data_IF_329812384003
#
_entry.id   IF_329812384003
#
_cell.length_a   1.000
_cell.length_b   1.000
_cell.length_c   1.000
_cell.angle_alpha   90.00
_cell.angle_beta   90.00
_cell.angle_gamma   90.00
#
_symmetry.space_group_name_H-M   'P 1'
#
loop_
_entity.id
_entity.type
_entity.pdbx_description
1 polymer ?
#
# COMPACT_ATOMS: atom_id res chain seq x y z
N UNK A 1 -11.58 -3.90 -10.01
CA UNK A 1 -11.20 -4.24 -9.19
C UNK A 1 -10.16 -3.57 -7.89
N UNK A 2 -10.42 -3.53 -6.82
CA UNK A 2 -9.87 -2.78 -5.99
C UNK A 2 -8.26 -2.58 -6.02
N UNK A 3 -7.17 -1.85 -6.35
CA UNK A 3 -5.80 -1.76 -6.05
C UNK A 3 -5.38 -2.68 -4.87
N UNK A 4 -4.37 -4.23 -5.53
CA UNK A 4 -3.71 -4.36 -4.52
C UNK A 4 -2.34 -5.06 -4.53
N UNK A 5 -1.48 -4.96 -3.24
CA UNK A 5 -0.45 -5.10 -3.31
C UNK A 5 -0.53 -6.38 -2.78
N UNK A 6 0.87 -7.39 -3.58
CA UNK A 6 0.20 -9.19 -3.07
C UNK A 6 2.10 -9.37 -2.95
N UNK A 7 2.09 -10.29 -1.46
CA UNK A 7 3.47 -11.00 -1.47
C UNK A 7 3.36 -12.20 -2.22
N UNK A 8 4.01 -13.08 -2.99
CA UNK A 8 3.81 -14.78 -3.63
C UNK A 8 2.43 -14.60 -3.93
N UNK A 9 1.49 -13.73 -4.74
CA UNK A 9 -0.25 -14.07 -4.85
C UNK A 9 -1.31 -13.84 -3.78
N UNK A 10 -0.05 -13.71 -2.66
CA UNK A 10 -1.32 -13.15 -1.25
C UNK A 10 -1.79 -11.42 -1.23
N UNK A 11 -2.60 -10.61 -0.47
CA UNK A 11 -2.64 -9.31 0.05
C UNK A 11 -1.71 -8.79 1.02
N UNK A 12 -1.13 -8.16 0.84
CA UNK A 12 -0.15 -7.89 1.74
C UNK A 12 -0.95 -7.66 3.34
N UNK A 13 -1.26 -8.02 4.27
CA UNK A 13 -1.31 -7.91 5.92
C UNK A 13 -0.20 -6.32 6.59
N UNK A 14 -1.37 -5.15 6.15
CA UNK A 14 -0.11 -4.62 6.53
C UNK A 14 -0.41 -4.20 8.21
N UNK A 15 -0.91 -5.45 9.05
CA UNK A 15 -0.84 -5.33 10.39
C UNK A 15 0.65 -6.20 10.64
N UNK A 16 0.68 -6.84 10.15
CA UNK A 16 2.52 -7.13 10.08
C UNK A 16 2.96 -7.23 8.82
N UNK A 17 3.46 -5.87 8.48
CA UNK A 17 3.49 -5.36 7.30
C UNK A 17 5.08 -6.22 6.88
N UNK A 18 5.50 -6.72 5.42
CA UNK A 18 6.65 -7.33 5.03
C UNK A 18 7.88 -6.56 5.22
N UNK A 19 9.13 -6.90 5.03
CA UNK A 19 10.62 -6.42 5.30
C UNK A 19 9.98 -5.67 3.42
N UNK A 20 10.89 -4.29 4.29
CA UNK A 20 10.90 -3.28 2.89
C UNK A 20 11.21 -3.67 1.99
N UNK A 21 12.80 -4.77 2.06
CA UNK A 21 13.18 -5.51 0.82
C UNK A 21 12.53 -6.49 0.35
N UNK A 22 11.29 -7.17 0.66
CA UNK A 22 10.91 -8.71 0.24
C UNK A 22 10.00 -8.03 -1.10
N UNK A 23 10.13 -8.92 -1.79
CA UNK A 23 9.66 -8.82 -3.30
C UNK A 23 7.82 -8.53 -3.29
N UNK A 24 7.45 -7.44 -3.75
CA UNK A 24 5.77 -7.33 -4.01
C UNK A 24 5.51 -7.05 -5.72
N UNK A 25 4.29 -7.45 -5.67
CA UNK A 25 3.58 -7.70 -7.00
C UNK A 25 2.43 -5.98 -6.60
N UNK A 26 2.64 -5.58 -7.59
CA UNK A 26 1.57 -4.57 -7.94
C UNK A 26 0.32 -5.36 -8.02
N UNK A 27 -1.05 -4.96 -8.17
CA UNK A 27 -2.37 -5.76 -8.94
C UNK A 27 -2.24 -4.92 -10.64
N UNK A 28 -1.51 -4.02 -10.87
CA UNK A 28 -1.45 -2.77 -12.08
C UNK A 28 -0.29 -3.58 -12.52
N UNK A 29 -0.42 -3.44 -14.30
CA UNK A 29 0.65 -3.56 -15.77
C UNK A 29 0.79 -2.44 -15.60
N UNK A 30 2.17 -2.55 -16.46
CA UNK A 30 2.74 -1.50 -17.28
C UNK A 30 1.81 -1.22 -18.63
N UNK A 31 1.92 -0.38 -19.79
CA UNK A 31 1.33 0.06 -20.87
C UNK A 31 1.21 -1.32 -21.47
N UNK A 32 2.14 -2.11 -21.13
CA UNK A 32 2.37 -2.93 -22.75
C UNK A 32 1.97 -4.37 -21.63
N UNK A 33 1.06 -4.20 -20.63
CA UNK A 33 0.92 -5.23 -19.94
C UNK A 33 1.37 -6.14 -19.26
N UNK A 34 2.90 -5.84 -18.81
CA UNK A 34 3.82 -6.77 -17.90
C UNK A 34 3.54 -6.65 -16.51
N UNK A 35 4.12 -7.66 -15.80
CA UNK A 35 3.76 -7.13 -14.05
C UNK A 35 4.64 -5.83 -13.43
N UNK A 36 3.75 -5.41 -12.81
CA UNK A 36 4.71 -4.33 -11.69
C UNK A 36 5.29 -5.04 -10.37
N UNK A 37 6.61 -5.51 -10.46
CA UNK A 37 6.95 -6.00 -9.42
C UNK A 37 8.57 -5.19 -8.68
N UNK A 38 8.53 -5.29 -7.57
CA UNK A 38 9.62 -4.33 -6.73
C UNK A 38 10.22 -4.69 -5.31
N UNK A 39 10.51 -4.48 -4.65
CA UNK A 39 10.53 -4.32 -3.25
C UNK A 39 9.03 -3.76 -2.53
N UNK A 40 8.48 -4.07 -1.44
CA UNK A 40 7.85 -3.53 -0.81
C UNK A 40 7.46 -2.37 -0.74
N UNK A 41 8.80 -1.59 -0.08
CA UNK A 41 9.18 -0.27 -0.51
C UNK A 41 8.84 0.28 -1.56
N UNK A 42 9.37 0.10 -2.82
CA UNK A 42 9.41 0.67 -3.64
C UNK A 42 7.81 0.46 -4.56
N UNK A 43 7.42 -0.90 -4.90
CA UNK A 43 5.69 -0.77 -4.91
C UNK A 43 4.96 -0.11 -3.86
N UNK A 44 4.76 -0.29 -2.39
CA UNK A 44 4.22 0.90 -2.17
C UNK A 44 4.10 2.12 -1.85
N UNK A 45 5.58 2.74 -2.49
CA UNK A 45 6.01 3.86 -2.59
C UNK A 45 5.20 4.58 -4.52
N UNK A 46 5.22 3.62 -5.30
CA UNK A 46 4.46 3.67 -6.46
C UNK A 46 2.65 3.82 -5.90
N UNK A 47 2.11 2.92 -5.10
CA UNK A 47 1.01 3.03 -5.32
C UNK A 47 0.58 4.17 -4.67
N UNK A 48 1.20 4.82 -3.04
CA UNK A 48 1.22 6.13 -2.96
C UNK A 48 1.06 7.50 -3.96
N UNK A 49 2.47 7.10 -5.01
CA UNK A 49 1.84 8.13 -5.85
C UNK A 49 1.08 8.51 -6.54
N UNK A 50 0.80 6.74 -7.19
CA UNK A 50 -0.70 6.59 -8.16
C UNK A 50 -2.03 7.09 -7.14
N UNK A 51 -2.22 6.50 -5.78
CA UNK A 51 -3.33 7.27 -5.53
C UNK A 51 -3.65 9.06 -5.46
N UNK A 52 -1.88 9.67 -5.12
CA UNK A 52 -1.76 10.99 -5.22
C UNK A 52 -2.18 11.54 -6.19
N UNK A 53 -1.93 10.54 -7.72
CA UNK A 53 -2.18 11.20 -8.99
C UNK A 53 -3.54 11.12 -8.79
N UNK A 54 -4.19 10.13 -8.43
CA UNK A 54 -5.59 10.18 -9.04
C UNK A 54 -6.48 11.05 -8.26
N UNK A 55 -5.63 11.25 -7.04
CA UNK A 55 -6.74 12.73 -5.61
C UNK A 55 -6.37 14.13 -6.62
N UNK A 56 -5.05 14.54 -6.99
CA UNK A 56 -4.39 15.48 -6.88
C UNK A 56 -4.78 16.43 -8.54
N UNK A 57 -4.74 14.94 -9.48
CA UNK A 57 -4.70 15.16 -11.20
C UNK A 57 -6.09 14.51 -11.90
N UNK A 58 -7.13 13.88 -10.56
CA UNK A 58 -8.37 12.94 -11.38
C UNK A 58 -7.63 12.00 -12.04
N UNK A 59 -6.75 11.49 -12.33
CA UNK A 59 -6.06 11.01 -13.33
C UNK A 59 -4.93 9.59 -12.45
N UNK A 60 -4.56 7.99 -13.21
CA UNK A 60 -3.43 7.43 -12.35
C UNK A 60 -2.05 7.68 -13.23
N UNK A 61 -1.30 7.66 -12.59
CA UNK A 61 0.15 6.76 -13.81
C UNK A 61 0.23 5.52 -14.20
N UNK A 62 0.63 5.84 -15.18
CA UNK A 62 0.98 4.93 -16.68
C UNK A 62 2.14 4.77 -15.82
N UNK A 63 2.79 3.31 -15.60
CA UNK A 63 3.79 2.36 -15.96
C UNK A 63 4.15 2.03 -17.13
N UNK A 64 5.02 2.71 -17.91
CA UNK A 64 5.92 2.17 -19.10
C UNK A 64 6.94 1.23 -18.80
N UNK A 65 8.01 1.74 -17.89
CA UNK A 65 8.62 0.56 -17.89
C UNK A 65 8.99 -0.07 -16.21
N UNK A 66 8.44 -1.08 -15.38
CA UNK A 66 8.53 -1.58 -14.37
C UNK A 66 9.86 -1.88 -13.75
N UNK A 67 10.38 -1.88 -12.46
CA UNK A 67 11.57 -2.15 -12.04
C UNK A 67 11.64 -3.52 -12.02
N UNK A 68 12.91 -4.59 -12.60
CA UNK A 68 13.64 -5.51 -13.05
C UNK A 68 12.55 -6.13 -14.14
N UNK A 69 13.11 -4.97 -15.27
CA UNK A 69 12.87 -5.53 -16.94
C UNK A 69 14.02 -4.86 -17.64
N UNK A 70 15.02 -6.21 -17.27
CA UNK A 70 16.06 -6.15 -18.24
C UNK A 70 15.97 -6.76 -19.43
N UNK A 71 14.88 -6.93 -19.94
CA UNK A 71 14.41 -7.20 -21.48
C UNK A 71 14.63 -6.01 -22.21
N UNK A 72 14.70 -4.55 -22.02
CA UNK A 72 14.74 -3.48 -22.61
C UNK A 72 16.25 -2.84 -22.52
N UNK A 73 17.40 -3.80 -23.74
CA UNK A 73 18.42 -2.97 -23.99
C UNK A 73 18.61 -1.37 -23.91
N UNK A 74 17.66 -0.87 -24.38
CA UNK A 74 18.08 0.94 -25.05
C UNK A 74 18.01 1.53 -23.02
N UNK A 75 17.66 0.66 -22.20
CA UNK A 75 17.75 1.04 -20.66
C UNK A 75 18.88 0.90 -19.99
N UNK A 76 20.14 0.67 -21.29
CA UNK A 76 21.34 0.51 -20.17
C UNK A 76 21.47 -0.42 -18.51
N UNK A 77 20.54 -1.26 -18.28
CA UNK A 77 20.61 -1.39 -17.16
C UNK A 77 20.17 -1.36 -15.85
N UNK A 78 19.50 0.31 -15.93
CA UNK A 78 18.47 1.40 -14.83
C UNK A 78 17.60 0.49 -14.31
N UNK A 79 16.99 -0.53 -14.75
CA UNK A 79 15.77 -1.08 -14.37
C UNK A 79 16.21 -2.64 -14.00
N UNK A 80 16.92 -3.01 -14.47
CA UNK A 80 17.44 -4.40 -14.21
C UNK A 80 17.02 -5.14 -12.89
N UNK A 81 17.31 -4.48 -11.67
CA UNK A 81 16.64 -4.74 -10.29
C UNK A 81 15.87 -3.16 -9.73
N UNK A 82 15.51 -3.06 -8.76
CA UNK A 82 15.01 -2.50 -7.82
C UNK A 82 14.71 -0.95 -8.54
N UNK A 83 13.11 -0.32 -7.80
CA UNK A 83 13.55 1.21 -7.73
C UNK A 83 13.09 2.12 -8.52
N UNK A 84 13.70 1.42 -9.71
CA UNK A 84 13.81 2.30 -11.04
C UNK A 84 12.29 2.17 -11.92
N UNK A 85 11.81 3.06 -12.25
CA UNK A 85 10.66 3.11 -13.19
C UNK A 85 10.30 4.34 -14.21
N UNK A 86 10.02 3.85 -15.28
CA UNK A 86 9.85 4.86 -16.27
C UNK A 86 8.41 4.92 -16.34
N UNK A 87 7.57 6.20 -15.70
CA UNK A 87 6.22 6.53 -16.32
C UNK A 87 5.71 7.59 -16.67
N UNK A 88 4.58 7.95 -16.67
CA UNK A 88 4.12 9.64 -17.16
C UNK A 88 2.36 9.34 -16.06
N UNK A 89 1.88 10.49 -16.00
CA UNK A 89 0.42 11.05 -15.38
C UNK A 89 -0.05 11.30 -16.88
N UNK A 90 -0.91 10.93 -17.33
CA UNK A 90 -1.48 11.50 -18.88
C UNK A 90 -2.18 12.83 -18.29
N UNK A 91 -2.13 13.74 -19.74
CA UNK A 91 -2.82 14.55 -19.53
C UNK A 91 -2.67 15.95 -18.60
N UNK A 92 -0.96 15.60 -18.00
CA UNK A 92 -0.41 16.33 -16.94
C UNK A 92 0.64 16.63 -17.52
N UNK A 93 1.11 18.33 -17.52
CA UNK A 93 2.69 18.58 -18.58
C UNK A 93 3.99 18.25 -17.72
N UNK A 94 4.65 17.68 -18.46
CA UNK A 94 5.76 16.76 -17.74
C UNK A 94 6.78 17.55 -16.76
N UNK A 95 7.27 18.74 -17.21
CA UNK A 95 7.91 19.58 -16.24
C UNK A 95 6.93 19.59 -14.62
N UNK A 96 5.35 19.53 -14.98
CA UNK A 96 4.57 19.41 -13.29
C UNK A 96 4.57 18.52 -13.36
N UNK A 97 4.71 16.65 -13.72
CA UNK A 97 4.90 15.79 -13.41
C UNK A 97 5.89 16.06 -12.45
N UNK A 98 7.61 16.19 -13.34
CA UNK A 98 8.66 15.85 -12.64
C UNK A 98 8.63 16.66 -11.46
N UNK A 99 8.08 17.84 -11.29
CA UNK A 99 8.23 18.60 -10.22
C UNK A 99 7.79 18.03 -9.22
N UNK A 100 6.47 17.66 -9.12
CA UNK A 100 5.09 16.89 -8.18
C UNK A 100 6.18 15.77 -7.75
N UNK A 101 6.52 14.89 -8.73
CA UNK A 101 7.01 13.44 -8.11
C UNK A 101 8.44 13.87 -7.29
N UNK A 102 9.08 14.64 -7.85
CA UNK A 102 10.24 14.95 -6.80
C UNK A 102 9.47 15.65 -5.15
N UNK A 103 8.76 16.29 -5.36
CA UNK A 103 7.86 16.46 -4.03
C UNK A 103 7.61 15.27 -2.88
N UNK A 104 7.39 14.34 -3.81
CA UNK A 104 7.00 12.57 -3.15
C UNK A 104 8.32 12.17 -2.61
N UNK A 105 9.55 12.30 -3.16
CA UNK A 105 10.76 11.22 -2.91
C UNK A 105 11.04 10.32 -4.11
N UNK A 106 10.34 10.82 -5.20
CA UNK A 106 10.83 9.83 -6.30
C UNK A 106 11.98 11.09 -7.32
N UNK A 107 13.00 10.46 -7.27
CA UNK A 107 14.08 10.73 -8.14
C UNK A 107 14.08 10.93 -9.21
N UNK A 108 13.72 11.75 -9.81
CA UNK A 108 13.55 11.46 -11.69
C UNK A 108 13.84 12.44 -12.62
N UNK A 109 13.84 12.86 -13.80
CA UNK A 109 14.31 13.80 -15.07
C UNK A 109 13.06 13.43 -15.67
N UNK A 110 12.10 14.21 -16.59
CA UNK A 110 11.75 14.06 -17.56
C UNK A 110 12.83 14.01 -18.81
N UNK A 111 12.32 12.47 -19.90
CA UNK A 111 12.83 12.47 -20.63
C UNK A 111 12.83 11.89 -22.08
N UNK A 112 13.33 12.27 -22.86
CA UNK A 112 13.07 11.90 -24.33
C UNK A 112 13.99 11.56 -25.34
N UNK A 113 14.23 10.20 -25.00
CA UNK A 113 15.34 9.83 -25.81
C UNK A 113 15.09 9.20 -27.19
N UNK A 114 16.07 9.74 -28.40
CA UNK A 114 15.56 9.12 -29.12
C UNK A 114 14.95 7.46 -30.02
N UNK A 115 15.36 6.47 -28.81
CA UNK A 115 14.29 4.92 -28.56
C UNK A 115 13.00 5.45 -27.76
N UNK A 116 12.90 6.22 -26.90
CA UNK A 116 12.13 6.10 -26.23
C UNK A 116 10.82 7.46 -26.07
N UNK A 117 9.55 7.11 -26.27
CA UNK A 117 8.80 8.50 -25.83
C UNK A 117 8.78 9.04 -24.82
N UNK A 118 8.46 10.13 -24.63
CA UNK A 118 8.55 11.21 -23.52
C UNK A 118 8.75 10.08 -22.15
N UNK A 119 8.99 10.13 -21.48
CA UNK A 119 8.19 9.49 -19.96
C UNK A 119 9.37 10.48 -19.04
N UNK A 120 8.75 10.11 -17.78
CA UNK A 120 9.72 10.34 -16.69
C UNK A 120 10.66 9.23 -16.05
N UNK A 121 11.68 9.39 -16.15
CA UNK A 121 12.45 8.44 -15.84
C UNK A 121 13.22 8.69 -14.43
N UNK A 122 13.12 7.54 -13.50
CA UNK A 122 13.65 7.65 -12.12
C UNK A 122 13.33 6.59 -10.65
N UNK A 123 13.47 6.65 -10.07
CA UNK A 123 13.43 5.76 -8.93
C UNK A 123 12.66 6.36 -7.82
N UNK A 124 12.21 5.45 -6.88
CA UNK A 124 12.03 5.58 -5.27
C UNK A 124 13.30 5.76 -4.57
N UNK A 125 13.41 6.84 -4.20
CA UNK A 125 14.68 7.51 -2.79
C UNK A 125 15.03 6.77 -1.92
N UNK A 126 15.74 5.95 -1.92
CA UNK A 126 16.56 4.72 -0.69
C UNK A 126 16.24 6.14 0.45
N UNK A 127 16.32 5.07 2.06
CA UNK A 127 16.53 6.34 3.13
C UNK A 127 17.92 6.22 2.76
N UNK A 128 17.94 7.93 3.78
CA UNK A 128 19.63 8.50 4.00
C UNK A 128 20.03 7.61 5.06
N UNK A 129 21.52 6.54 4.80
CA UNK A 129 21.93 5.33 5.72
C UNK A 129 22.87 6.50 6.93
N UNK A 130 23.51 7.40 6.19
CA UNK A 130 25.03 7.75 6.13
C UNK A 130 25.79 8.71 5.60
N UNK A 131 26.70 9.24 5.78
CA UNK A 131 27.24 9.87 4.74
C UNK A 131 27.64 9.96 3.53
N UNK A 132 28.15 9.09 2.91
CA UNK A 132 28.20 8.78 1.67
C UNK A 132 26.96 8.43 1.27
N UNK A 133 26.51 9.08 0.09
CA UNK A 133 24.93 9.33 -0.11
C UNK A 133 24.90 7.90 -1.47
N UNK A 134 25.93 7.41 -2.08
CA UNK A 134 25.44 6.52 -3.30
C UNK A 134 25.42 4.72 -2.54
N UNK A 135 25.76 4.38 -1.32
CA UNK A 135 25.39 3.15 -0.86
C UNK A 135 24.11 3.33 -0.29
N UNK A 136 23.72 4.22 0.12
CA UNK A 136 21.75 4.19 0.70
C UNK A 136 21.26 2.99 0.32
N UNK A 137 21.25 2.65 -0.62
CA UNK A 137 20.44 1.23 -1.66
C UNK A 137 21.18 0.21 -1.10
N UNK A 138 22.25 -0.06 -0.63
CA UNK A 138 23.33 -1.63 -0.17
C UNK A 138 23.10 -1.57 1.04
N UNK A 139 23.05 -0.32 2.08
CA UNK A 139 22.68 -0.39 2.98
C UNK A 139 21.34 -0.36 3.32
N UNK A 140 20.06 0.28 2.40
CA UNK A 140 19.19 -0.47 2.49
C UNK A 140 18.87 -1.84 2.29
N UNK A 141 19.58 -2.53 2.03
CA UNK A 141 19.41 -4.07 1.98
C UNK A 141 19.18 -4.74 0.16
N UNK A 142 19.07 -3.92 -0.46
CA UNK A 142 18.32 -4.09 -2.02
C UNK A 142 19.19 -3.67 -3.39
N UNK A 143 19.22 -4.48 -4.14
CA UNK A 143 19.95 -4.37 -5.34
C UNK A 143 19.37 -3.43 -6.12
N UNK A 144 19.69 -2.39 -6.85
CA UNK A 144 19.21 -1.06 -8.42
C UNK A 144 19.96 -1.68 -9.37
N UNK A 145 19.85 -0.92 -9.86
CA UNK A 145 20.69 -1.03 -11.15
C UNK A 145 21.85 -0.11 -11.56
N UNK A 146 22.77 -0.88 -12.16
CA UNK A 146 24.10 -0.18 -11.74
C UNK A 146 24.15 1.42 -12.02
N UNK A 147 23.31 1.84 -12.96
CA UNK A 147 23.48 3.51 -12.70
C UNK A 147 22.72 4.45 -12.13
N UNK A 148 21.64 3.92 -11.16
CA UNK A 148 20.67 4.12 -10.82
C UNK A 148 21.47 4.66 -8.63
N UNK A 149 22.55 3.72 -8.41
CA UNK A 149 23.46 4.18 -7.42
C UNK A 149 24.86 3.96 -7.65
N UNK A 150 24.96 3.90 -8.61
CA UNK A 150 26.43 3.83 -9.23
C UNK A 150 27.02 2.45 -9.12
N UNK A 151 26.74 1.16 -8.68
CA UNK A 151 26.69 -0.25 -8.69
C UNK A 151 27.13 -0.17 -7.42
N UNK A 152 27.02 0.37 -6.38
CA UNK A 152 27.07 0.40 -5.05
C UNK A 152 26.79 -0.96 -4.21
N UNK A 153 25.24 -0.93 -4.80
CA UNK A 153 25.03 -2.30 -3.91
C UNK A 153 24.96 -3.44 -5.17
N UNK A 154 25.11 -3.29 -5.88
CA UNK A 154 26.01 -4.76 -7.01
C UNK A 154 27.38 -5.13 -7.19
N UNK A 155 27.97 -4.32 -6.98
CA UNK A 155 29.38 -4.61 -6.63
C UNK A 155 30.14 -4.25 -5.23
N UNK A 156 29.46 -3.66 -4.37
CA UNK A 156 29.66 -2.86 -3.04
C UNK A 156 30.87 -1.45 -3.18
N UNK A 157 31.23 -1.25 -4.66
CA UNK A 157 31.65 0.08 -4.77
C UNK A 157 31.41 0.70 -5.83
N UNK A 158 31.59 2.21 -5.85
CA UNK A 158 30.77 2.90 -6.95
C UNK A 158 31.50 2.48 -8.48
N UNK A 159 31.70 2.01 -9.45
CA UNK A 159 32.10 1.78 -10.28
C UNK A 159 31.59 2.67 -11.89
N UNK A 160 30.24 3.21 -11.73
CA UNK A 160 30.19 3.97 -12.74
C UNK A 160 29.19 5.18 -12.13
N UNK A 161 28.60 6.56 -13.46
CA UNK A 161 27.98 7.32 -12.37
C UNK A 161 27.04 6.81 -11.96
N UNK A 162 26.25 7.97 -10.88
CA UNK A 162 25.46 7.85 -9.96
C UNK A 162 24.56 8.31 -10.25
N UNK A 163 22.98 7.94 -10.54
CA UNK A 163 21.73 8.64 -10.68
C UNK A 163 21.57 9.30 -9.45
N UNK A 164 21.52 8.70 -8.30
CA UNK A 164 21.05 9.13 -7.35
C UNK A 164 22.35 10.59 -6.52
N UNK A 165 23.42 10.42 -6.66
CA UNK A 165 24.18 11.46 -6.67
C UNK A 165 24.15 12.34 -7.73
N UNK A 166 23.84 12.25 -8.76
CA UNK A 166 23.44 13.48 -9.80
C UNK A 166 22.07 13.92 -9.38
N UNK A 167 21.19 13.63 -8.96
CA UNK A 167 19.83 13.94 -8.26
C UNK A 167 19.98 14.37 -7.07
N UNK A 168 20.96 14.53 -6.30
CA UNK A 168 21.51 15.08 -4.85
C UNK A 168 21.93 16.33 -5.31
N UNK A 169 22.97 16.10 -6.27
CA UNK A 169 23.61 17.21 -6.92
C UNK A 169 22.90 18.86 -7.60
N UNK A 170 21.59 17.53 -8.09
CA UNK A 170 20.89 18.98 -8.76
C UNK A 170 21.58 19.02 -10.25
N UNK A 171 21.92 17.73 -10.72
CA UNK A 171 22.49 17.51 -12.04
C UNK A 171 21.76 16.68 -12.90
N UNK A 172 21.84 16.57 -14.43
CA UNK A 172 20.90 16.01 -15.37
C UNK A 172 22.00 14.51 -15.34
N UNK A 173 20.89 13.31 -14.78
CA UNK A 173 21.17 11.85 -14.53
C UNK A 173 21.07 11.00 -15.79
N UNK A 174 22.07 11.81 -16.98
CA UNK A 174 21.71 11.61 -18.01
C UNK A 174 23.55 11.16 -18.57
N UNK A 175 23.91 10.28 -19.41
CA UNK A 175 25.35 10.44 -19.99
C UNK A 175 26.19 11.53 -20.53
N UNK A 176 27.06 12.10 -19.34
CA UNK A 176 28.07 13.00 -19.98
C UNK A 176 27.48 14.75 -19.81
N UNK A 177 25.81 14.14 -18.49
CA UNK A 177 25.64 15.50 -17.96
C UNK A 177 25.25 15.68 -16.61
N UNK A 178 26.51 14.84 -15.83
CA UNK A 178 26.19 14.24 -14.45
C UNK A 178 27.25 15.99 -13.92
N UNK A 179 27.46 17.27 -14.59
CA UNK A 179 27.66 18.32 -13.97
C UNK A 179 26.42 19.20 -12.71
N UNK A 180 27.67 19.35 -11.84
CA UNK A 180 26.38 19.95 -10.39
C UNK A 180 26.17 20.93 -10.78
N UNK A 181 24.69 21.29 -10.08
CA UNK A 181 23.57 22.60 -10.61
C UNK A 181 23.20 21.93 -12.64
N UNK A 182 23.55 21.48 -12.99
CA UNK A 182 23.35 21.20 -14.11
C UNK A 182 21.69 21.18 -15.04
N UNK A 183 20.91 20.44 -14.15
CA UNK A 183 19.58 20.39 -13.62
C UNK A 183 19.18 21.85 -13.52
N UNK A 184 18.78 22.29 -14.16
CA UNK A 184 18.10 24.12 -14.05
C UNK A 184 16.22 23.83 -13.61
N UNK A 185 15.86 22.59 -13.76
CA UNK A 185 14.75 22.12 -13.22
C UNK A 185 14.21 22.30 -11.92
N UNK A 186 13.27 22.35 -11.49
CA UNK A 186 12.90 22.66 -9.78
C UNK A 186 12.99 21.03 -9.41
N UNK A 187 14.26 21.66 -7.73
CA UNK A 187 14.48 20.40 -7.05
C UNK A 187 13.79 20.78 -5.88
N UNK A 188 13.28 20.04 -4.93
CA UNK A 188 12.92 20.13 -3.66
C UNK A 188 13.75 21.16 -2.36
N UNK A 189 13.87 21.57 -1.83
CA UNK A 189 14.95 22.99 -1.03
C UNK A 189 15.48 21.42 0.16
N UNK A 190 14.43 20.76 0.31
CA UNK A 190 15.29 19.65 1.40
C UNK A 190 14.71 18.47 1.14
N UNK A 191 15.65 17.56 0.40
CA UNK A 191 15.22 16.11 -0.45
C UNK A 191 14.95 15.22 0.46
N UNK A 192 15.76 15.23 1.72
CA UNK A 192 15.72 14.46 3.11
C UNK A 192 13.97 14.38 3.30
N UNK A 193 13.39 15.31 3.51
CA UNK A 193 12.46 15.68 3.94
C UNK A 193 11.31 14.95 2.97
N UNK A 194 11.74 14.74 1.59
CA UNK A 194 10.56 13.97 0.91
C UNK A 194 10.44 12.41 0.58
N UNK A 195 11.44 11.85 1.15
CA UNK A 195 11.81 10.51 1.23
C UNK A 195 10.31 9.83 1.46
N UNK A 196 10.29 8.44 0.57
CA UNK A 196 9.14 7.81 1.58
C UNK A 196 8.80 7.03 2.60
N UNK A 197 8.91 7.24 3.56
CA UNK A 197 8.46 6.87 4.88
C UNK A 197 7.71 5.35 4.56
N UNK A 198 8.53 4.18 4.31
CA UNK A 198 7.13 2.84 3.98
C UNK A 198 6.91 2.63 5.85
N UNK A 199 7.47 2.91 6.66
CA UNK A 199 6.68 2.73 8.36
C UNK A 199 5.45 3.41 8.13
N UNK A 200 5.70 4.68 8.16
CA UNK A 200 4.36 5.40 8.21
C UNK A 200 3.43 5.07 6.85
N UNK A 201 3.61 4.79 5.48
CA UNK A 201 2.67 4.01 5.18
C UNK A 201 2.08 3.03 5.57
N UNK A 202 2.86 1.75 5.54
CA UNK A 202 2.43 0.51 6.33
C UNK A 202 1.18 0.74 7.63
N UNK A 203 1.87 1.69 8.52
CA UNK A 203 0.49 2.08 9.90
C UNK A 203 -0.92 2.99 9.45
N UNK A 204 -0.25 3.39 8.35
CA UNK A 204 -1.75 4.28 7.38
C UNK A 204 -2.88 3.05 6.81
N UNK A 205 -2.13 2.01 6.13
CA UNK A 205 -3.14 0.99 5.23
C UNK A 205 -3.15 -0.14 6.84
N UNK A 206 -2.51 0.11 7.73
CA UNK A 206 -2.24 -0.96 8.60
C UNK A 206 -4.38 -1.10 9.26
N UNK A 207 -5.04 -1.80 9.34
CA UNK A 207 -6.70 -1.53 9.43
C UNK A 207 -6.52 -1.41 11.09
N UNK A 208 -6.69 -0.81 11.65
CA UNK A 208 -6.84 -0.24 13.38
C UNK A 208 -7.93 -1.88 13.79
N UNK A 209 -6.71 -2.59 15.07
CA UNK A 209 -6.84 -4.02 15.10
C UNK A 209 -7.55 -3.47 16.92
N UNK A 210 -8.71 -2.99 16.93
CA UNK A 210 -9.06 -2.88 17.95
C UNK A 210 -9.28 -4.60 19.11
N UNK A 211 -8.39 -4.70 20.09
CA UNK A 211 -8.58 -5.36 20.13
C UNK A 211 -9.47 -5.82 21.47
N UNK A 212 -10.76 -6.54 21.25
CA UNK A 212 -11.86 -6.48 22.21
C UNK A 212 -11.29 -7.09 23.73
N UNK A 213 -11.35 -6.88 24.83
CA UNK A 213 -11.18 -6.66 26.12
C UNK A 213 -12.38 -8.14 26.10
N UNK A 214 -11.43 -9.07 27.31
CA UNK A 214 -11.86 -10.51 27.85
C UNK A 214 -12.90 -10.31 28.33
N UNK A 215 -13.80 -9.33 28.58
CA UNK A 215 -15.00 -9.28 29.59
C UNK A 215 -16.27 -9.38 28.39
N UNK A 216 -17.18 -10.49 29.12
CA UNK A 216 -18.81 -10.38 28.35
C UNK A 216 -19.31 -8.90 27.97
N UNK A 217 -20.28 -9.65 27.30
CA UNK A 217 -21.21 -7.90 26.21
C UNK A 217 -22.44 -8.34 26.61
N UNK A 218 -23.11 -7.63 26.75
CA UNK A 218 -24.37 -7.89 26.64
C UNK A 218 -25.18 -7.83 25.33
N UNK A 219 -25.95 -8.70 24.73
CA UNK A 219 -26.22 -9.21 23.65
C UNK A 219 -27.23 -8.02 22.85
N UNK A 220 -28.16 -7.77 23.99
CA UNK A 220 -29.43 -6.14 23.43
C UNK A 220 -28.82 -5.51 23.32
N UNK A 221 -27.75 -4.55 23.72
CA UNK A 221 -26.70 -3.62 23.25
C UNK A 221 -25.83 -4.00 21.71
N UNK A 222 -25.07 -4.99 21.53
CA UNK A 222 -24.94 -5.12 20.29
C UNK A 222 -25.65 -5.64 19.08
N UNK A 223 -26.69 -5.93 19.24
CA UNK A 223 -28.01 -6.40 18.95
C UNK A 223 -28.42 -5.27 18.15
N UNK A 224 -28.76 -4.28 19.20
CA UNK A 224 -29.00 -2.49 18.65
C UNK A 224 -27.93 -2.27 17.65
N UNK A 225 -26.72 -2.56 17.63
CA UNK A 225 -25.78 -2.12 17.04
C UNK A 225 -25.61 -1.99 15.31
N UNK A 226 -26.11 -3.65 15.17
CA UNK A 226 -26.69 -4.11 14.06
C UNK A 226 -28.17 -3.50 13.59
N UNK A 227 -29.46 -3.46 14.45
CA UNK A 227 -30.17 -2.87 13.73
C UNK A 227 -30.31 -1.25 13.42
N UNK A 228 -29.22 -0.65 14.60
CA UNK A 228 -28.80 1.28 14.02
C UNK A 228 -28.03 0.99 12.51
N UNK A 229 -27.16 0.36 11.81
CA UNK A 229 -26.82 -0.42 11.19
C UNK A 229 -27.22 -0.52 9.55
N UNK A 230 -28.42 -1.16 9.61
CA UNK A 230 -29.17 -1.62 9.02
C UNK A 230 -30.71 -0.78 8.97
N UNK A 231 -30.30 0.56 9.21
CA UNK A 231 -31.50 1.53 9.89
C UNK A 231 -32.74 0.81 10.00
N UNK A 232 -32.82 0.31 10.74
CA UNK A 232 -34.05 -0.22 11.84
C UNK A 232 -34.29 -0.18 12.95
N UNK A 233 -33.06 1.08 13.13
CA UNK A 233 -33.57 1.62 15.08
C UNK A 233 -32.50 2.94 14.49
N UNK A 234 -33.24 4.27 15.60
CA UNK A 234 -32.60 5.14 15.70
C UNK A 234 -31.46 5.46 16.46
N UNK A 235 -30.05 6.02 16.05
CA UNK A 235 -28.91 6.10 17.45
C UNK A 235 -28.10 6.17 17.06
N UNK A 236 -27.03 6.54 17.48
CA UNK A 236 -25.28 7.07 17.85
C UNK A 236 -24.67 5.11 17.29
N UNK A 237 -24.27 4.72 16.30
CA UNK A 237 -23.28 3.46 16.54
C UNK A 237 -21.72 3.68 17.35
N UNK A 238 -21.96 2.70 18.56
CA UNK A 238 -21.26 2.99 19.40
C UNK A 238 -20.00 1.60 19.45
N UNK A 239 -18.52 1.99 19.76
CA UNK A 239 -17.78 0.53 19.77
C UNK A 239 -18.41 -0.13 21.13
N UNK A 240 -18.36 -1.77 20.76
CA UNK A 240 -18.42 -2.91 21.81
C UNK A 240 -17.29 -3.83 21.50
N UNK A 241 -17.12 -4.37 22.48
CA UNK A 241 -16.26 -5.74 22.73
C UNK A 241 -17.06 -7.12 22.07
N UNK A 242 -18.38 -6.91 22.13
CA UNK A 242 -19.30 -8.05 21.25
C UNK A 242 -19.07 -7.86 19.89
N UNK A 243 -19.09 -6.61 19.27
CA UNK A 243 -18.82 -6.55 17.90
C UNK A 243 -17.17 -6.85 17.70
N UNK A 244 -16.62 -6.41 18.12
CA UNK A 244 -15.16 -6.86 17.88
C UNK A 244 -15.20 -8.54 17.96
N UNK A 245 -15.59 -8.90 18.98
CA UNK A 245 -15.03 -10.52 18.98
C UNK A 245 -16.24 -11.47 17.84
N UNK A 246 -17.21 -10.54 17.40
CA UNK A 246 -17.93 -10.78 15.94
C UNK A 246 -16.83 -10.92 15.05
N UNK A 247 -16.42 -9.79 14.76
CA UNK A 247 -15.65 -9.05 13.03
C UNK A 247 -14.65 -10.07 13.34
N UNK A 248 -13.79 -10.41 15.03
CA UNK A 248 -12.58 -11.53 15.03
C UNK A 248 -13.28 -12.97 14.43
N UNK A 249 -14.31 -13.37 14.77
CA UNK A 249 -15.22 -14.73 14.47
C UNK A 249 -15.23 -14.83 13.00
N UNK A 250 -15.79 -13.94 12.66
CA UNK A 250 -15.98 -13.44 10.95
C UNK A 250 -14.56 -13.73 10.09
N UNK A 251 -13.56 -12.82 10.74
CA UNK A 251 -12.58 -13.35 10.01
C UNK A 251 -12.02 -14.71 9.66
N UNK A 252 -11.47 -15.23 11.39
CA UNK A 252 -11.04 -16.09 11.74
C UNK A 252 -12.21 -17.76 11.00
N UNK A 253 -13.26 -17.61 10.76
CA UNK A 253 -13.76 -19.16 10.69
C UNK A 253 -15.05 -18.54 9.34
N UNK A 254 -15.52 -17.01 8.43
CA UNK A 254 -15.83 -17.06 7.53
C UNK A 254 -15.01 -16.79 6.39
N UNK A 255 -13.60 -16.52 6.76
CA UNK A 255 -12.48 -16.38 5.95
C UNK A 255 -12.96 -14.54 5.45
N UNK A 256 -12.95 -13.92 6.58
CA UNK A 256 -13.44 -12.40 6.34
C UNK A 256 -12.49 -11.78 6.16
N UNK A 257 -12.21 -10.59 5.43
CA UNK A 257 -11.30 -9.51 5.72
C UNK A 257 -11.94 -7.68 6.59
N UNK A 258 -12.66 -8.12 7.18
CA UNK A 258 -13.09 -7.25 8.39
C UNK A 258 -11.85 -6.63 9.36
N UNK A 259 -12.23 -5.27 9.28
CA UNK A 259 -11.18 -3.83 10.12
C UNK A 259 -12.16 -4.46 11.38
N UNK A 260 -11.26 -5.24 12.68
CA UNK A 260 -12.03 -5.54 13.79
C UNK A 260 -11.66 -3.73 14.71
N UNK A 261 -12.71 -2.80 14.69
CA UNK A 261 -13.09 -1.78 15.19
C UNK A 261 -13.55 -1.34 16.28
N UNK A 262 -14.55 -2.88 16.56
CA UNK A 262 -15.98 -3.24 17.77
C UNK A 262 -17.01 -2.07 17.37
N UNK A 263 -16.89 -1.60 15.59
CA UNK A 263 -18.37 -0.73 15.14
C UNK A 263 -19.02 -1.78 14.27
N UNK A 264 -20.03 -1.54 14.31
CA UNK A 264 -21.10 -2.11 13.44
C UNK A 264 -21.25 -1.17 12.15
N UNK A 265 -19.90 -1.11 10.79
CA UNK A 265 -19.95 -0.66 9.73
C UNK A 265 -20.67 -1.44 9.09
N UNK A 266 -20.77 -0.69 7.50
CA UNK A 266 -21.20 -1.16 6.36
C UNK A 266 -20.40 -2.77 5.83
N UNK A 267 -19.23 -3.02 6.24
CA UNK A 267 -18.70 -4.38 5.52
C UNK A 267 -19.19 -5.26 6.69
N UNK A 268 -18.88 -5.11 8.24
CA UNK A 268 -19.52 -5.97 9.20
C UNK A 268 -20.76 -6.40 9.24
N UNK A 269 -21.92 -5.48 8.74
CA UNK A 269 -23.40 -5.79 8.62
C UNK A 269 -23.36 -6.56 7.36
N UNK A 270 -22.88 -6.05 6.58
CA UNK A 270 -23.09 -7.10 4.87
C UNK A 270 -22.20 -8.11 4.97
N UNK A 271 -21.14 -8.83 5.77
CA UNK A 271 -20.44 -9.76 6.45
C UNK A 271 -21.44 -10.94 6.89
N UNK A 272 -21.93 -9.88 8.05
CA UNK A 272 -23.02 -11.00 8.87
C UNK A 272 -24.28 -11.32 8.47
N UNK A 273 -24.86 -10.87 7.25
CA UNK A 273 -25.76 -11.20 6.04
C UNK A 273 -25.57 -12.17 5.42
N UNK A 274 -24.32 -12.38 4.74
CA UNK A 274 -23.81 -12.99 4.13
C UNK A 274 -23.84 -14.23 5.09
N UNK A 275 -23.25 -14.29 6.37
CA UNK A 275 -22.86 -15.39 7.13
C UNK A 275 -24.43 -16.21 7.75
N UNK A 276 -25.18 -15.31 7.98
CA UNK A 276 -26.47 -15.88 8.58
C UNK A 276 -27.19 -16.57 7.63
N UNK A 277 -27.32 -16.43 5.97
CA UNK A 277 -27.73 -16.92 4.95
C UNK A 277 -27.27 -17.92 4.89
N UNK A 278 -25.52 -18.01 4.69
CA UNK A 278 -25.32 -19.66 4.73
C UNK A 278 -25.06 -20.88 5.70
N UNK A 279 -25.45 -20.54 7.07
CA UNK A 279 -25.43 -21.07 7.88
C UNK A 279 -26.73 -21.02 8.42
N UNK A 280 -27.86 -20.49 8.69
CA UNK A 280 -29.57 -20.38 8.80
C UNK A 280 -29.84 -19.90 9.69
N UNK A 281 -29.49 -18.60 10.43
CA UNK A 281 -29.83 -18.31 11.43
C UNK A 281 -31.76 -17.96 11.99
N UNK A 282 -31.78 -17.87 12.78
CA UNK A 282 -33.64 -17.29 13.54
C UNK A 282 -34.13 -17.04 12.63
N UNK A 283 -33.86 -15.98 11.59
CA UNK A 283 -34.48 -15.25 10.65
C UNK A 283 -34.94 -13.92 10.88
N UNK A 284 -34.24 -12.97 12.34
CA UNK A 284 -34.19 -11.97 12.89
C UNK A 284 -33.60 -11.52 11.71
N UNK A 285 -33.83 -10.27 10.96
CA UNK A 285 -33.52 -9.96 9.62
C UNK A 285 -31.93 -9.16 10.12
N UNK A 286 -30.89 -9.36 10.27
CA UNK A 286 -29.80 -8.51 10.21
C UNK A 286 -29.08 -8.71 11.76
N UNK A 287 -29.64 -9.11 13.10
CA UNK A 287 -29.06 -9.25 14.16
C UNK A 287 -28.47 -10.41 14.66
N UNK A 288 -27.38 -10.54 15.08
CA UNK A 288 -26.57 -11.35 16.04
C UNK A 288 -27.89 -12.14 16.90
N UNK A 289 -28.04 -13.62 16.53
CA UNK A 289 -28.98 -14.42 17.53
C UNK A 289 -28.31 -15.47 18.31
N UNK A 290 -28.58 -16.22 19.44
CA UNK A 290 -27.55 -17.18 20.42
C UNK A 290 -27.38 -17.95 18.97
N UNK A 291 -27.88 -18.60 18.22
CA UNK A 291 -27.39 -19.78 17.23
C UNK A 291 -26.79 -19.40 16.38
N UNK A 292 -26.80 -18.57 15.83
CA UNK A 292 -25.29 -17.90 14.65
C UNK A 292 -24.35 -17.37 15.74
N UNK A 293 -24.47 -17.17 16.98
CA UNK A 293 -23.08 -17.00 17.97
C UNK A 293 -22.28 -18.49 18.20
N UNK A 294 -23.34 -19.69 18.37
CA UNK A 294 -22.97 -20.92 18.97
C UNK A 294 -22.46 -21.58 17.50
N UNK A 295 -22.47 -20.97 16.38
CA UNK A 295 -21.50 -21.65 15.18
C UNK A 295 -20.46 -21.39 15.03
N UNK A 296 -20.69 -19.34 15.14
CA UNK A 296 -19.11 -18.47 15.25
C UNK A 296 -18.39 -19.73 16.71
N UNK A 297 -18.63 -20.38 17.57
CA UNK A 297 -18.26 -20.71 18.90
C UNK A 297 -18.06 -19.55 19.85
N UNK A 298 -18.56 -18.60 19.78
CA UNK A 298 -18.65 -17.24 20.38
C UNK A 298 -19.34 -16.95 21.70
N UNK A 299 -20.80 -17.67 21.62
CA UNK A 299 -21.95 -17.34 22.66
C UNK A 299 -21.61 -17.28 23.65
N UNK A 300 -20.52 -17.77 24.62
CA UNK A 300 -19.92 -17.70 25.90
C UNK A 300 -19.30 -15.99 26.11
N UNK A 301 -19.30 -15.32 24.93
CA UNK A 301 -18.45 -13.94 25.22
C UNK A 301 -19.95 -13.02 25.44
N UNK A 302 -21.26 -13.44 25.20
CA UNK A 302 -22.34 -12.75 25.32
C UNK A 302 -23.37 -12.95 26.83
N UNK A 303 -23.97 -12.31 27.16
CA UNK A 303 -24.43 -11.74 28.29
C UNK A 303 -26.45 -11.58 27.94
N UNK A 304 -26.99 -11.70 28.64
CA UNK A 304 -28.26 -11.20 28.91
C UNK A 304 -29.27 -12.14 28.76
N UNK A 305 -31.00 -11.82 28.83
CA UNK A 305 -31.85 -12.82 28.17
C UNK A 305 -31.92 -13.41 26.55
N UNK A 306 -31.75 -12.60 25.96
CA UNK A 306 -31.26 -12.14 24.52
C UNK A 306 -30.13 -13.50 23.92
N UNK A 307 -29.24 -13.91 25.14
CA UNK A 307 -28.17 -14.70 24.68
C UNK A 307 -28.38 -16.29 25.15
N UNK A 308 -29.68 -16.73 25.58
CA UNK A 308 -30.54 -17.67 25.78
C UNK A 308 -31.20 -18.00 24.39
N UNK A 309 -30.99 -19.60 23.73
CA UNK A 309 -31.77 -19.88 23.17
C UNK A 309 -33.15 -20.05 24.01
N UNK A 310 -34.36 -19.65 23.23
CA UNK A 310 -35.61 -20.30 23.54
C UNK A 310 -35.69 -21.42 23.76
N UNK A 311 -36.19 -22.11 25.32
CA UNK A 311 -36.26 -23.32 25.59
C UNK A 311 -37.41 -24.27 24.67
N UNK A 312 -37.50 -24.88 23.59
CA UNK A 312 -38.01 -25.58 22.79
C UNK A 312 -37.39 -26.98 22.28
#
# INVERSE_FOLDING_TARGET
MSEMLTLSGKPIDWNNPPKQTALALWSRTTSSGKLVKGSARTIAHLCAIDAAAQKKFGTRIVIIQAPFNNTVRASAGTHDHDACTDLHIPGVNWRTQEKWLRALGYACWYRFPPAFGHHIHGFTLPPQSGVVRTDDFRDLGVTVGKYVDGGSALFGFQATSSQLDDYLHHAFGLKGQHGEGSDKSWHPANIRATIFDYAAYARSKAKPVWKPKNTKSNLAVVQHQFQIAAGLRKGKRIRTNGVGWIQNALNAKAGSDLVVNGIVDSATLATWKKFEIKTGGTGAKSTPDPRSLKKLQIAFRFVGPEAHLPGG
#
